data_IF_616871790040
#
_entry.id   IF_616871790040
#
_cell.length_a   1.000
_cell.length_b   1.000
_cell.length_c   1.000
_cell.angle_alpha   90.00
_cell.angle_beta   90.00
_cell.angle_gamma   90.00
#
_symmetry.space_group_name_H-M   'P 1'
#
loop_
_entity.id
_entity.type
_entity.pdbx_description
1 polymer ?
#
# COMPACT_ATOMS: atom_id res chain seq x y z
N UNK A 1 5.34 24.75 0.67
CA UNK A 1 3.49 24.19 1.04
C UNK A 1 3.99 22.65 -0.06
N UNK A 2 4.20 21.92 0.45
CA UNK A 2 4.12 20.58 -0.57
C UNK A 2 2.35 20.36 -0.54
N UNK A 3 1.77 20.81 -1.75
CA UNK A 3 0.68 20.07 -1.88
C UNK A 3 0.25 18.46 -2.49
N UNK A 4 0.25 17.83 -1.05
CA UNK A 4 -0.41 15.87 -1.53
C UNK A 4 -1.68 16.29 -0.77
N UNK A 5 -2.77 16.75 -1.99
CA UNK A 5 -4.07 16.51 -1.98
C UNK A 5 -4.89 16.28 -2.91
N UNK A 6 -4.63 15.12 -4.19
CA UNK A 6 -6.33 15.03 -4.70
C UNK A 6 -6.52 14.00 -5.65
N UNK A 7 -7.04 12.97 -5.20
CA UNK A 7 -7.39 12.05 -6.17
C UNK A 7 -6.77 11.30 -7.05
N UNK A 8 -6.29 10.13 -6.48
CA UNK A 8 -6.38 8.21 -7.07
C UNK A 8 -7.82 8.11 -6.87
N UNK A 9 -8.77 8.58 -6.95
CA UNK A 9 -10.12 8.13 -6.56
C UNK A 9 -10.70 7.91 -7.95
N UNK A 10 -10.10 8.01 -9.33
CA UNK A 10 -10.39 8.05 -10.62
C UNK A 10 -10.14 6.95 -11.21
N UNK A 11 -9.98 5.79 -10.96
CA UNK A 11 -9.63 4.40 -12.28
C UNK A 11 -10.18 2.99 -11.45
N UNK A 12 -11.45 3.22 -11.68
CA UNK A 12 -12.40 1.81 -10.90
C UNK A 12 -13.12 1.34 -12.58
N UNK A 13 -12.34 0.62 -13.12
CA UNK A 13 -11.97 0.07 -14.35
C UNK A 13 -10.77 -0.67 -14.35
N UNK A 14 -11.61 -2.27 -13.81
CA UNK A 14 -10.65 -3.22 -14.11
C UNK A 14 -9.32 -3.72 -14.86
N UNK A 15 -8.13 -2.62 -13.96
CA UNK A 15 -7.13 -2.72 -14.35
C UNK A 15 -6.55 -3.66 -13.21
N UNK A 16 -5.62 -4.78 -13.91
CA UNK A 16 -4.90 -5.45 -12.93
C UNK A 16 -3.41 -4.85 -12.88
N UNK A 17 -3.12 -4.78 -11.54
CA UNK A 17 -1.78 -4.06 -11.49
C UNK A 17 -0.90 -5.51 -11.68
N UNK A 18 0.55 -5.26 -12.44
CA UNK A 18 1.62 -6.25 -12.87
C UNK A 18 2.34 -6.73 -11.14
N UNK A 19 2.32 -7.91 -11.23
CA UNK A 19 2.78 -8.37 -10.32
C UNK A 19 4.21 -7.82 -9.76
N UNK A 20 5.56 -7.29 -11.10
CA UNK A 20 5.83 -6.56 -10.04
C UNK A 20 6.17 -4.76 -10.13
N UNK A 21 5.02 -4.61 -10.52
CA UNK A 21 4.28 -3.08 -9.60
C UNK A 21 3.96 -3.41 -8.64
N UNK A 22 3.01 -4.19 -8.36
CA UNK A 22 2.41 -4.66 -6.51
C UNK A 22 3.53 -5.11 -5.81
N UNK A 23 4.47 -5.68 -6.15
CA UNK A 23 5.84 -5.97 -5.19
C UNK A 23 6.43 -4.67 -4.97
N UNK A 24 6.76 -3.68 -5.98
CA UNK A 24 7.29 -2.44 -5.80
C UNK A 24 6.76 -1.48 -4.89
N UNK A 25 5.24 -1.52 -5.03
CA UNK A 25 4.38 -0.12 -3.90
C UNK A 25 4.30 -1.34 -2.84
N UNK A 26 4.48 -2.56 -2.71
CA UNK A 26 4.54 -3.19 -1.35
C UNK A 26 5.87 -2.57 -0.87
N UNK A 27 6.91 -2.87 -1.32
CA UNK A 27 8.06 -2.25 -1.21
C UNK A 27 8.46 -0.86 -0.44
N UNK A 28 7.67 -0.27 -1.14
CA UNK A 28 7.70 1.32 -0.93
C UNK A 28 6.85 1.19 0.26
N UNK A 29 5.59 0.77 0.50
CA UNK A 29 5.21 1.42 1.14
C UNK A 29 5.57 0.58 2.78
N UNK A 30 6.35 -0.31 2.61
CA UNK A 30 6.66 -1.00 3.95
C UNK A 30 8.23 -0.12 4.18
N UNK A 31 8.55 0.88 3.12
CA UNK A 31 9.79 1.87 3.80
C UNK A 31 9.31 2.97 4.12
N UNK A 32 7.96 3.69 3.98
CA UNK A 32 7.37 4.67 3.90
C UNK A 32 6.65 3.99 5.86
N UNK A 33 6.42 2.93 6.00
CA UNK A 33 5.96 2.25 7.38
C UNK A 33 7.05 2.42 8.31
N UNK A 34 7.94 2.06 7.61
CA UNK A 34 9.29 2.40 8.61
C UNK A 34 10.05 3.56 9.01
N UNK A 35 9.70 3.99 8.18
CA UNK A 35 10.25 5.63 8.59
C UNK A 35 9.14 6.41 9.32
N UNK A 36 7.75 5.92 9.17
CA UNK A 36 7.17 6.60 9.93
C UNK A 36 7.02 5.86 11.80
N UNK A 37 7.42 5.04 11.49
CA UNK A 37 7.95 3.97 13.48
C UNK A 37 9.14 5.02 13.73
N UNK A 38 10.48 5.27 12.88
CA UNK A 38 11.38 5.46 13.04
C UNK A 38 11.48 6.77 13.71
N UNK A 39 10.92 8.23 12.92
CA UNK A 39 10.62 9.56 12.44
C UNK A 39 9.87 10.09 12.80
N UNK A 40 8.76 9.70 13.20
CA UNK A 40 6.95 10.35 13.32
C UNK A 40 6.83 10.74 15.00
N UNK A 41 6.42 11.76 15.33
CA UNK A 41 5.85 11.99 16.87
C UNK A 41 4.62 11.44 17.00
N UNK A 42 3.29 10.56 15.77
CA UNK A 42 2.47 9.76 16.17
C UNK A 42 2.95 8.62 17.11
N UNK A 43 1.23 8.67 17.93
CA UNK A 43 1.19 7.39 18.34
C UNK A 43 1.08 6.00 18.00
N UNK A 44 1.77 5.05 18.60
CA UNK A 44 1.82 4.08 17.80
C UNK A 44 0.32 3.42 17.21
N UNK A 45 -0.65 3.69 17.81
CA UNK A 45 -2.10 3.69 17.38
C UNK A 45 -2.71 4.82 16.00
N UNK A 46 -2.15 5.65 15.76
CA UNK A 46 -2.43 6.53 14.50
C UNK A 46 -1.09 5.68 13.78
N UNK A 47 -0.06 5.59 14.08
CA UNK A 47 0.64 5.00 12.59
C UNK A 47 0.02 3.63 12.33
N UNK A 48 -0.58 2.33 13.31
CA UNK A 48 -1.42 1.60 13.07
C UNK A 48 -2.52 1.88 11.87
N UNK A 49 -3.22 2.78 12.50
CA UNK A 49 -4.40 3.11 11.60
C UNK A 49 -4.11 3.52 10.14
N UNK A 50 -2.78 4.40 10.39
CA UNK A 50 -2.31 4.77 8.89
C UNK A 50 -2.27 3.34 7.63
N UNK A 51 -2.05 2.54 8.02
CA UNK A 51 -1.12 1.66 7.34
C UNK A 51 -1.50 0.02 7.45
N UNK A 52 -2.54 -0.09 8.58
CA UNK A 52 -3.28 -1.18 8.91
C UNK A 52 -4.90 -0.84 8.84
N UNK A 53 -5.19 0.71 8.71
CA UNK A 53 -7.01 0.87 8.84
C UNK A 53 -7.39 0.39 7.57
N UNK A 54 -9.31 0.31 7.66
CA UNK A 54 -9.76 0.19 6.11
C UNK A 54 -9.18 0.34 5.34
N UNK A 55 -9.21 1.88 4.68
CA UNK A 55 -8.98 3.05 4.03
C UNK A 55 -7.52 2.54 3.63
N UNK A 56 -6.43 2.20 4.15
CA UNK A 56 -5.23 2.24 4.39
C UNK A 56 -4.55 1.78 2.69
N UNK A 57 -3.62 2.26 2.24
CA UNK A 57 -2.67 1.63 1.15
C UNK A 57 -2.66 0.17 1.21
N UNK A 58 -2.11 -0.17 2.26
CA UNK A 58 -2.12 -1.44 2.61
C UNK A 58 -3.29 -2.62 2.09
N UNK A 59 -4.57 -2.08 2.54
CA UNK A 59 -5.13 -2.68 2.56
C UNK A 59 -5.83 -2.54 0.96
N UNK A 60 -5.85 -2.19 0.35
CA UNK A 60 -5.78 -1.67 -1.54
C UNK A 60 -4.93 -2.55 -2.18
N UNK A 61 -4.13 -2.26 -1.69
CA UNK A 61 -2.54 -2.78 -2.28
C UNK A 61 -3.18 -4.81 -2.48
N UNK A 62 -3.36 -4.82 -1.15
CA UNK A 62 -3.72 -6.65 -1.13
C UNK A 62 -4.82 -7.06 -1.30
N UNK A 63 -6.06 -6.33 -1.96
CA UNK A 63 -6.83 -6.86 -2.67
C UNK A 63 -6.70 -7.21 -4.36
N UNK A 64 -5.24 -6.30 -4.69
CA UNK A 64 -4.55 -7.06 -6.47
C UNK A 64 -4.16 -8.38 -5.84
N UNK A 65 -3.95 -9.56 -4.98
CA UNK A 65 -3.13 -10.24 -4.74
C UNK A 65 -4.30 -11.34 -5.28
N UNK A 66 -5.36 -10.82 -5.12
CA UNK A 66 -6.15 -12.22 -5.64
C UNK A 66 -6.13 -12.61 -7.27
N UNK A 67 -5.50 -11.30 -7.77
CA UNK A 67 -5.47 -11.29 -9.15
C UNK A 67 -3.62 -11.63 -9.86
N UNK A 68 -3.19 -11.91 -8.79
CA UNK A 68 -1.31 -12.20 -8.88
C UNK A 68 -1.59 -13.77 -9.03
N UNK A 69 -1.02 -14.52 -10.67
CA UNK A 69 -0.40 -15.63 -11.25
C UNK A 69 0.06 -16.62 -9.32
N UNK A 70 -0.43 -17.98 -9.63
CA UNK A 70 -0.44 -18.58 -8.44
C UNK A 70 0.93 -19.05 -8.43
N UNK A 71 1.84 -18.90 -9.66
CA UNK A 71 3.35 -19.19 -9.10
C UNK A 71 4.24 -17.90 -8.63
N UNK A 72 3.54 -16.56 -8.67
CA UNK A 72 3.93 -15.71 -8.24
C UNK A 72 3.40 -15.36 -6.91
N UNK A 73 2.13 -16.05 -6.06
CA UNK A 73 1.29 -15.48 -5.03
C UNK A 73 2.52 -15.43 -3.87
N UNK A 74 3.82 -16.53 -3.80
CA UNK A 74 4.36 -16.95 -2.60
C UNK A 74 5.39 -15.40 -2.64
N UNK A 75 6.19 -14.93 -3.52
CA UNK A 75 6.74 -13.83 -3.98
C UNK A 75 6.28 -12.17 -3.83
N UNK A 76 4.85 -12.05 -3.56
CA UNK A 76 3.89 -11.05 -3.07
C UNK A 76 3.79 -10.90 -1.79
N UNK A 77 3.13 -11.96 -1.29
CA UNK A 77 3.38 -12.53 0.08
C UNK A 77 4.18 -12.50 0.91
#
# INVERSE_FOLDING_TARGET
MKQYNKSMSDTNENKTIPTDQLVSLLLALKEDAQHQIDESDASYEEIRQLFFGKESELTHLTQFMRFVPKEDKQRVG
#
